data_IF_867875636580
#
_entry.id   IF_867875636580
#
_cell.length_a   1.000
_cell.length_b   1.000
_cell.length_c   1.000
_cell.angle_alpha   90.00
_cell.angle_beta   90.00
_cell.angle_gamma   90.00
#
_symmetry.space_group_name_H-M   'P 1'
#
loop_
_entity.id
_entity.type
_entity.pdbx_description
1 polymer ?
#
# COMPACT_ATOMS: atom_id res chain seq x y z
N UNK A 1 -9.61 -18.10 9.88
CA UNK A 1 -8.73 -17.51 9.20
C UNK A 1 -8.72 -16.05 9.61
N UNK A 2 -7.25 -15.27 9.71
CA UNK A 2 -7.08 -14.24 9.86
C UNK A 2 -6.99 -13.57 8.11
N UNK A 3 -7.30 -12.58 8.41
CA UNK A 3 -7.35 -12.05 6.59
C UNK A 3 -5.60 -11.68 6.21
N UNK A 4 -4.66 -12.11 5.81
CA UNK A 4 -3.35 -11.80 5.74
C UNK A 4 -3.32 -9.60 5.61
N UNK A 5 -4.28 -9.38 5.47
CA UNK A 5 -3.83 -7.94 4.96
C UNK A 5 -5.28 -7.22 5.64
N UNK A 6 -5.15 -6.25 6.21
CA UNK A 6 -6.29 -5.16 7.03
C UNK A 6 -6.30 -4.03 6.24
N UNK A 7 -6.99 -3.60 5.05
CA UNK A 7 -7.20 -2.27 4.60
C UNK A 7 -7.66 -1.34 5.25
N UNK A 8 -6.78 -0.47 5.39
CA UNK A 8 -7.24 1.33 6.61
C UNK A 8 -8.93 1.83 6.29
N UNK A 9 -9.26 1.95 7.19
CA UNK A 9 -10.37 2.55 7.25
C UNK A 9 -10.33 3.40 8.44
N UNK A 10 -11.10 5.16 7.59
CA UNK A 10 -11.93 5.39 6.40
C UNK A 10 -11.35 5.56 5.12
N UNK A 11 -9.76 5.06 5.00
CA UNK A 11 -8.98 5.28 3.80
C UNK A 11 -9.07 4.39 2.70
N UNK A 12 -9.85 3.25 3.03
CA UNK A 12 -10.45 2.65 1.66
C UNK A 12 -11.70 2.21 2.53
N UNK A 13 -13.19 2.10 1.30
CA UNK A 13 -13.88 1.11 1.97
C UNK A 13 -14.97 0.52 1.38
N UNK A 14 -14.34 0.57 -0.10
CA UNK A 14 -15.01 -0.34 -0.74
C UNK A 14 -13.93 -0.95 -1.65
N UNK A 15 -12.89 -1.92 -1.16
CA UNK A 15 -12.04 -2.79 -2.22
C UNK A 15 -12.78 -4.13 -2.92
N UNK A 16 -12.90 -4.02 -4.19
CA UNK A 16 -13.14 -4.75 -5.15
C UNK A 16 -12.26 -5.33 -5.60
N UNK A 17 -12.32 -5.66 -7.07
CA UNK A 17 -11.45 -6.73 -8.08
C UNK A 17 -10.10 -6.42 -7.58
N UNK A 18 -9.76 -7.96 -7.66
CA UNK A 18 -8.53 -7.76 -6.91
C UNK A 18 -7.87 -8.27 -7.93
N UNK A 19 -6.78 -8.48 -8.42
CA UNK A 19 -5.39 -8.93 -9.31
C UNK A 19 -4.23 -8.76 -8.85
N UNK A 20 -3.21 -10.15 -9.28
CA UNK A 20 -2.06 -10.05 -9.05
C UNK A 20 -1.47 -9.70 -10.55
N UNK A 21 -0.15 -8.67 -10.35
CA UNK A 21 0.37 -8.65 -11.69
C UNK A 21 1.35 -9.77 -12.06
N UNK A 22 1.46 -10.34 -12.81
CA UNK A 22 2.70 -10.98 -12.89
C UNK A 22 4.09 -10.78 -12.51
N UNK A 23 4.76 -12.23 -12.35
CA UNK A 23 6.32 -11.98 -12.36
C UNK A 23 6.60 -11.35 -13.52
N UNK A 24 6.50 -11.36 -14.39
CA UNK A 24 7.37 -10.70 -15.47
C UNK A 24 6.47 -9.65 -16.28
N UNK A 25 5.99 -8.86 -15.27
CA UNK A 25 4.54 -7.32 -15.44
C UNK A 25 6.55 -6.23 -16.08
N UNK A 26 5.96 -5.65 -16.76
CA UNK A 26 7.31 -4.85 -17.39
C UNK A 26 7.27 -3.56 -16.55
N UNK A 27 6.52 -3.49 -15.77
CA UNK A 27 7.12 -2.47 -14.38
C UNK A 27 7.77 -3.70 -13.61
N UNK A 28 9.14 -3.89 -13.54
CA UNK A 28 9.87 -4.40 -12.22
C UNK A 28 9.24 -4.26 -10.94
N UNK A 29 9.20 -2.77 -10.64
CA UNK A 29 8.84 -2.20 -9.78
C UNK A 29 7.62 -2.94 -8.48
N UNK A 30 6.53 -3.06 -9.42
CA UNK A 30 5.38 -3.84 -9.28
C UNK A 30 4.91 -4.91 -9.35
N UNK A 31 5.94 -5.64 -10.28
CA UNK A 31 5.83 -6.85 -10.46
C UNK A 31 5.43 -7.98 -9.65
N UNK A 32 4.44 -9.33 -9.42
CA UNK A 32 4.14 -9.98 -8.42
C UNK A 32 3.18 -8.88 -7.28
N UNK A 33 3.23 -7.99 -7.96
CA UNK A 33 2.20 -7.46 -6.51
C UNK A 33 0.70 -7.04 -7.02
N UNK A 34 -0.22 -7.62 -5.92
CA UNK A 34 -1.68 -7.34 -6.03
C UNK A 34 -1.83 -6.07 -6.56
N UNK A 35 -3.24 -6.02 -6.87
CA UNK A 35 -3.79 -4.79 -7.09
C UNK A 35 -5.62 -4.51 -6.36
N UNK A 36 -5.93 -3.67 -6.01
CA UNK A 36 -7.24 -3.72 -5.71
C UNK A 36 -8.02 -2.42 -6.29
N UNK A 37 -9.48 -3.09 -6.49
CA UNK A 37 -10.48 -1.69 -6.46
C UNK A 37 -11.14 -0.97 -5.78
N UNK A 38 -10.29 0.26 -5.43
CA UNK A 38 -11.39 0.92 -4.17
C UNK A 38 -12.33 2.26 -4.92
N UNK A 39 -13.21 1.28 -4.90
CA UNK A 39 -14.49 2.34 -5.85
C UNK A 39 -15.16 3.39 -4.99
N UNK A 40 -15.38 3.57 -4.03
CA UNK A 40 -16.02 4.59 -3.40
C UNK A 40 -15.40 6.36 -3.29
N UNK A 41 -14.03 5.90 -3.29
CA UNK A 41 -13.11 6.73 -3.30
C UNK A 41 -12.11 7.05 -4.64
N UNK A 42 -12.49 6.33 -5.81
CA UNK A 42 -12.13 5.93 -7.00
C UNK A 42 -11.02 6.03 -6.96
N UNK A 43 -9.93 5.14 -6.41
CA UNK A 43 -8.53 5.08 -6.43
C UNK A 43 -8.05 3.48 -6.78
N UNK A 44 -7.02 2.75 -7.27
CA UNK A 44 -6.50 1.25 -6.63
C UNK A 44 -5.37 1.82 -5.40
N UNK A 45 -5.54 0.21 -5.14
CA UNK A 45 -4.66 -0.20 -3.84
C UNK A 45 -3.45 -1.06 -4.19
N UNK A 46 -2.48 -1.07 -3.86
CA UNK A 46 -1.53 -2.16 -4.07
C UNK A 46 -1.01 -2.82 -3.11
N UNK A 47 -0.93 -4.07 -2.72
CA UNK A 47 -0.79 -5.01 -1.95
C UNK A 47 0.44 -5.83 -2.03
N UNK A 48 1.43 -6.18 -0.96
CA UNK A 48 2.45 -7.20 -0.79
C UNK A 48 2.54 -7.96 0.15
N UNK A 49 2.70 -9.37 -0.31
CA UNK A 49 2.58 -10.35 0.59
C UNK A 49 4.00 -10.64 1.30
N UNK A 50 3.43 -11.52 2.73
CA UNK A 50 4.98 -11.61 3.50
C UNK A 50 4.58 -13.27 4.28
N UNK A 51 5.39 -14.04 4.21
CA UNK A 51 4.74 -14.75 5.43
C UNK A 51 5.87 -15.30 6.24
N UNK A 52 5.27 -14.94 7.81
CA UNK A 52 6.30 -15.14 8.88
C UNK A 52 5.93 -16.36 9.67
N UNK A 53 7.13 -17.58 9.96
CA UNK A 53 6.53 -18.37 10.87
C UNK A 53 5.57 -19.16 10.35
N UNK A 54 5.26 -19.62 9.06
CA UNK A 54 3.85 -20.23 8.75
C UNK A 54 2.48 -18.91 8.78
N UNK A 55 2.85 -17.76 9.07
CA UNK A 55 1.68 -16.50 9.24
C UNK A 55 1.14 -15.89 7.90
N UNK A 56 0.48 -15.57 7.17
CA UNK A 56 0.56 -14.52 6.01
C UNK A 56 0.08 -13.24 6.57
N UNK A 57 0.94 -12.50 6.44
CA UNK A 57 0.46 -11.16 6.36
C UNK A 57 0.97 -10.27 5.85
N UNK A 58 0.76 -8.40 5.14
CA UNK A 58 1.28 -8.16 3.94
C UNK A 58 0.87 -6.41 4.14
N UNK A 59 1.56 -5.37 3.27
CA UNK A 59 1.15 -4.47 3.52
C UNK A 59 0.26 -3.98 2.16
N UNK A 60 -0.29 -2.43 2.00
CA UNK A 60 -1.39 -1.73 1.12
C UNK A 60 -1.20 -0.44 0.57
N UNK A 61 -0.83 -0.37 0.14
CA UNK A 61 -0.37 1.61 -0.59
C UNK A 61 -1.18 1.82 -1.38
N UNK A 62 -1.24 3.35 -2.00
CA UNK A 62 -1.55 3.59 -3.03
C UNK A 62 -1.05 2.98 -4.02
N UNK A 63 -1.91 2.50 -5.26
CA UNK A 63 -1.39 2.48 -6.34
C UNK A 63 -1.84 3.40 -7.82
N UNK A 64 -2.82 4.11 -7.44
CA UNK A 64 -2.96 5.48 -7.85
C UNK A 64 -3.71 6.42 -7.02
N UNK A 65 -3.08 7.67 -7.68
CA UNK A 65 -3.69 9.14 -6.68
C UNK A 65 -4.93 9.24 -6.49
N UNK A 66 -5.36 9.37 -5.28
CA UNK A 66 -6.41 9.41 -5.04
C UNK A 66 -6.85 11.27 -5.10
N UNK A 67 -8.20 11.17 -5.79
CA UNK A 67 -8.62 12.68 -5.51
C UNK A 67 -8.09 12.96 -7.09
N UNK A 68 -7.43 13.03 -8.00
CA UNK A 68 -7.52 13.13 -9.08
C UNK A 68 -8.53 13.40 -10.42
N UNK A 69 -9.28 13.93 -9.50
CA UNK A 69 -10.79 13.90 -10.68
C UNK A 69 -12.04 12.85 -10.83
N UNK A 70 -12.97 13.01 -11.39
CA UNK A 70 -13.61 12.24 -11.96
C UNK A 70 -13.95 12.30 -13.51
N UNK A 71 -13.97 11.24 -14.63
CA UNK A 71 -13.97 11.45 -15.76
C UNK A 71 -12.69 10.66 -16.52
N UNK A 72 -12.86 10.78 -17.30
CA UNK A 72 -11.85 9.88 -18.38
C UNK A 72 -10.12 9.91 -18.36
N UNK A 73 -9.81 11.09 -17.35
CA UNK A 73 -8.73 11.35 -16.89
C UNK A 73 -8.24 10.55 -15.15
N UNK A 74 -9.14 9.79 -14.95
CA UNK A 74 -9.33 9.25 -13.45
C UNK A 74 -10.41 7.85 -13.77
N UNK A 75 -10.96 7.63 -12.23
CA UNK A 75 -11.58 6.27 -12.18
C UNK A 75 -13.17 6.94 -12.21
N UNK A 76 -14.00 6.47 -12.73
CA UNK A 76 -15.19 6.71 -11.90
C UNK A 76 -16.16 5.90 -10.66
N UNK A 77 -15.66 4.73 -10.42
CA UNK A 77 -15.88 3.78 -9.93
C UNK A 77 -15.49 2.44 -10.00
N UNK A 78 -13.79 2.37 -9.86
CA UNK A 78 -13.33 1.08 -10.19
C UNK A 78 -14.02 -0.58 -9.32
N UNK A 79 -14.16 -1.31 -10.53
CA UNK A 79 -14.76 -2.06 -9.63
C UNK A 79 -13.92 -3.89 -10.67
N UNK A 80 -13.66 -3.69 -11.38
CA UNK A 80 -12.97 -4.82 -12.41
C UNK A 80 -11.63 -4.61 -12.81
N UNK A 81 -10.58 -5.96 -12.75
CA UNK A 81 -9.15 -5.26 -13.17
C UNK A 81 -8.41 -6.87 -13.88
N UNK A 82 -8.09 -6.11 -15.39
CA UNK A 82 -7.79 -7.48 -16.23
C UNK A 82 -6.23 -6.92 -16.35
N UNK A 83 -5.26 -7.80 -16.77
CA UNK A 83 -3.91 -7.54 -17.23
C UNK A 83 -3.73 -8.15 -18.44
N UNK A 84 -3.08 -7.28 -19.62
CA UNK A 84 -3.40 -7.58 -21.04
C UNK A 84 -1.76 -8.42 -21.22
N UNK A 85 -2.03 -8.94 -21.95
CA UNK A 85 -0.33 -9.85 -22.33
C UNK A 85 0.95 -8.85 -22.47
N UNK A 86 0.50 -7.56 -22.60
CA UNK A 86 1.46 -6.73 -23.29
C UNK A 86 1.85 -5.77 -21.83
N UNK A 87 1.55 -6.16 -20.79
CA UNK A 87 1.68 -5.28 -19.42
C UNK A 87 0.74 -4.27 -19.00
N UNK A 88 -0.49 -3.77 -20.15
CA UNK A 88 -1.48 -2.71 -19.75
C UNK A 88 -2.28 -3.42 -18.87
N UNK A 89 -2.73 -2.82 -17.58
CA UNK A 89 -3.43 -2.77 -16.74
C UNK A 89 -5.01 -2.11 -17.39
N UNK A 90 -6.19 -2.74 -16.96
CA UNK A 90 -7.25 -2.30 -17.81
C UNK A 90 -8.16 -2.47 -16.51
N UNK A 91 -9.24 -1.00 -15.83
CA UNK A 91 -10.24 -1.30 -14.90
C UNK A 91 -11.26 -1.04 -15.30
N UNK A 92 -12.26 -2.13 -15.42
CA UNK A 92 -13.40 -1.71 -15.26
C UNK A 92 -14.56 -0.73 -14.30
N UNK A 93 -15.10 0.11 -14.71
CA UNK A 93 -15.44 1.08 -14.40
C UNK A 93 -17.18 1.03 -13.86
N UNK A 94 -17.79 1.66 -13.19
CA UNK A 94 -19.45 1.81 -13.02
C UNK A 94 -19.37 3.14 -12.77
N UNK A 95 -20.41 4.04 -12.69
CA UNK A 95 -21.07 5.16 -12.63
C UNK A 95 -21.93 5.24 -11.64
N UNK A 96 -23.30 4.69 -12.64
CA UNK A 96 -24.45 4.50 -12.40
C UNK A 96 -24.34 3.08 -12.89
N UNK A 97 -25.28 2.05 -11.53
CA UNK A 97 -25.46 0.81 -12.18
C UNK A 97 -26.58 0.34 -13.02
N UNK A 98 -27.36 0.80 -12.81
CA UNK A 98 -28.82 1.20 -13.17
C UNK A 98 -29.99 0.46 -12.38
N UNK A 99 -29.32 0.29 -11.39
CA UNK A 99 -30.77 -0.30 -10.57
C UNK A 99 -31.53 0.26 -10.37
N UNK A 100 -32.89 -0.38 -10.09
CA UNK A 100 -33.96 0.16 -10.43
C UNK A 100 -34.56 0.61 -11.91
N UNK A 101 -34.14 0.08 -12.88
CA UNK A 101 -34.44 0.99 -13.98
C UNK A 101 -33.44 1.78 -14.93
N UNK A 102 -32.40 2.32 -14.17
CA UNK A 102 -31.67 3.34 -14.34
C UNK A 102 -30.68 2.87 -15.70
N UNK A 103 -29.70 4.25 -15.55
CA UNK A 103 -29.02 3.98 -17.18
C UNK A 103 -27.59 3.44 -16.45
N UNK A 104 -27.16 2.39 -17.30
CA UNK A 104 -26.37 1.44 -16.70
C UNK A 104 -24.98 2.45 -17.48
N UNK A 105 -23.70 3.48 -16.92
CA UNK A 105 -22.71 4.12 -17.22
C UNK A 105 -21.96 3.63 -16.48
N UNK A 106 -20.46 3.22 -17.27
CA UNK A 106 -19.38 2.64 -16.69
C UNK A 106 -18.19 3.30 -18.36
N UNK A 107 -16.97 3.07 -17.65
CA UNK A 107 -16.19 3.17 -18.24
C UNK A 107 -15.18 2.25 -18.21
N UNK A 108 -14.04 1.70 -19.42
CA UNK A 108 -13.03 0.96 -19.34
C UNK A 108 -11.76 1.98 -19.54
N UNK A 109 -10.77 1.98 -18.58
CA UNK A 109 -9.51 3.07 -18.23
C UNK A 109 -8.50 2.07 -18.48
N UNK A 110 -7.61 2.20 -19.60
CA UNK A 110 -6.38 1.42 -19.62
C UNK A 110 -5.34 2.24 -18.83
N UNK A 111 -4.68 1.81 -18.00
CA UNK A 111 -3.45 2.29 -17.31
C UNK A 111 -1.76 1.74 -18.14
N UNK A 112 -1.68 2.74 -18.52
CA UNK A 112 -0.21 2.70 -19.05
C UNK A 112 1.28 3.12 -18.37
N UNK A 113 2.34 2.37 -18.12
CA UNK A 113 3.41 2.82 -17.02
C UNK A 113 3.75 4.21 -17.88
N UNK A 114 4.27 5.31 -16.89
CA UNK A 114 5.31 6.33 -17.91
C UNK A 114 6.52 5.92 -17.13
N UNK A 115 7.34 6.37 -18.22
CA UNK A 115 8.93 6.45 -17.83
C UNK A 115 9.03 7.02 -16.72
N UNK A 116 10.23 7.31 -15.75
CA UNK A 116 10.63 8.04 -14.94
C UNK A 116 9.32 8.18 -13.98
N UNK A 117 7.98 7.44 -13.68
CA UNK A 117 7.19 7.39 -12.62
C UNK A 117 7.90 8.00 -11.24
N UNK A 118 6.83 8.65 -10.30
CA UNK A 118 7.83 8.77 -9.14
C UNK A 118 8.73 7.62 -8.06
N UNK A 119 9.20 8.27 -7.32
CA UNK A 119 10.03 7.38 -6.04
C UNK A 119 9.46 7.47 -4.52
N UNK A 120 9.02 6.16 -4.51
CA UNK A 120 8.23 5.94 -3.17
C UNK A 120 8.64 4.66 -2.59
N UNK A 121 7.80 4.27 -1.79
CA UNK A 121 7.66 2.75 -1.03
C UNK A 121 7.31 1.62 -1.81
N UNK A 122 8.09 1.03 -2.35
CA UNK A 122 7.48 -0.66 -3.35
C UNK A 122 7.35 -1.56 -2.31
N UNK A 123 8.07 -2.04 -1.43
CA UNK A 123 7.77 -2.50 -0.29
C UNK A 123 7.50 -2.37 1.13
N UNK A 124 7.15 -3.44 1.97
CA UNK A 124 6.85 -3.24 3.34
C UNK A 124 7.43 -4.35 3.89
N UNK A 125 7.95 -5.12 4.55
CA UNK A 125 8.34 -6.08 4.92
C UNK A 125 8.52 -5.92 6.76
N UNK A 126 7.73 -7.11 7.71
CA UNK A 126 8.38 -7.03 9.17
C UNK A 126 9.61 -7.68 9.25
N UNK A 127 10.47 -7.18 10.17
CA UNK A 127 11.90 -7.78 10.29
C UNK A 127 11.95 -7.82 11.82
N UNK A 128 12.93 -8.66 12.64
CA UNK A 128 13.30 -8.50 14.01
C UNK A 128 13.17 -7.38 14.67
N UNK A 129 12.20 -6.98 15.37
CA UNK A 129 12.55 -5.63 15.64
C UNK A 129 11.87 -4.28 15.24
N UNK A 130 11.25 -4.07 13.88
CA UNK A 130 10.90 -3.22 13.75
C UNK A 130 10.53 -4.00 11.96
N UNK A 131 10.67 -2.65 10.81
CA UNK A 131 10.21 -2.51 9.35
C UNK A 131 10.99 -2.34 8.27
N UNK A 132 11.21 -2.86 7.42
CA UNK A 132 12.07 -2.46 6.04
C UNK A 132 11.71 -2.10 5.15
N UNK A 133 11.76 -0.68 4.88
CA UNK A 133 11.18 -0.22 3.57
C UNK A 133 11.93 -0.31 2.53
N UNK A 134 11.48 -0.88 1.61
CA UNK A 134 12.47 -0.94 0.11
C UNK A 134 11.74 0.35 -0.62
N UNK A 135 12.11 0.72 -1.44
CA UNK A 135 11.91 2.13 -2.29
C UNK A 135 12.07 1.12 -4.01
N UNK A 136 11.49 2.58 -5.02
CA UNK A 136 11.46 2.16 -6.37
C UNK A 136 12.64 2.67 -6.53
N UNK A 137 13.52 3.79 -6.47
CA UNK A 137 14.62 4.17 -6.93
C UNK A 137 15.52 4.48 -5.06
N UNK A 138 16.61 4.94 -5.38
CA UNK A 138 17.69 5.67 -4.23
C UNK A 138 17.30 6.69 -3.56
N UNK A 139 16.89 6.97 -2.60
CA UNK A 139 16.92 7.67 -1.40
C UNK A 139 17.93 8.77 -1.44
N UNK A 140 18.08 9.89 -0.81
CA UNK A 140 18.88 10.78 -0.01
C UNK A 140 19.43 9.73 1.19
N UNK A 141 21.01 9.47 1.47
CA UNK A 141 21.62 9.33 2.67
C UNK A 141 21.09 9.61 4.02
N UNK A 142 21.65 10.84 3.68
CA UNK A 142 21.38 11.82 5.41
C UNK A 142 20.02 12.13 5.64
N UNK A 143 19.16 12.28 4.64
CA UNK A 143 18.05 12.61 5.05
C UNK A 143 17.52 10.57 5.51
N UNK A 144 17.60 9.89 4.90
CA UNK A 144 16.99 8.54 4.75
C UNK A 144 17.41 7.94 6.35
N UNK A 145 18.84 8.16 6.56
CA UNK A 145 19.49 7.69 7.87
C UNK A 145 19.03 8.16 9.01
N UNK A 146 17.83 9.28 9.16
CA UNK A 146 17.11 10.35 9.94
C UNK A 146 16.01 9.40 10.59
N UNK A 147 15.79 9.15 11.89
CA UNK A 147 14.63 8.86 12.33
C UNK A 147 13.76 9.63 12.33
N UNK A 148 13.63 10.65 12.53
CA UNK A 148 12.99 11.73 12.43
C UNK A 148 12.07 12.20 11.19
N UNK A 149 12.80 11.69 9.76
CA UNK A 149 12.32 11.63 8.71
C UNK A 149 11.29 10.14 8.55
N UNK A 150 10.56 9.62 9.65
CA UNK A 150 9.80 8.85 9.39
C UNK A 150 8.43 8.76 10.45
N UNK A 151 7.29 8.45 10.22
CA UNK A 151 6.46 7.97 11.48
C UNK A 151 5.73 7.01 11.45
N UNK A 152 5.33 6.31 12.26
CA UNK A 152 4.94 4.89 12.60
C UNK A 152 4.05 4.91 13.14
N UNK A 153 2.79 4.63 12.89
CA UNK A 153 1.28 4.67 14.16
C UNK A 153 0.80 3.29 14.01
N UNK A 154 0.23 2.70 14.97
CA UNK A 154 -0.23 1.37 15.31
C UNK A 154 -1.53 1.46 15.44
N UNK A 155 -2.64 0.45 14.89
CA UNK A 155 -4.11 0.50 15.59
C UNK A 155 -4.20 -0.89 15.09
N UNK A 156 -5.84 -1.32 15.18
CA UNK A 156 -6.09 -2.26 15.36
C UNK A 156 -7.96 -2.20 15.42
N UNK A 157 -8.99 -3.06 14.68
CA UNK A 157 -10.54 -3.17 14.92
C UNK A 157 -10.69 -3.84 15.85
N UNK A 158 -11.96 -3.56 16.61
CA UNK A 158 -12.75 -4.26 17.11
C UNK A 158 -14.07 -4.13 16.85
N UNK A 159 -14.85 -5.20 15.97
CA UNK A 159 -15.90 -5.28 15.06
C UNK A 159 -17.03 -5.03 15.98
N UNK A 160 -18.17 -4.32 16.05
CA UNK A 160 -19.13 -4.36 16.96
C UNK A 160 -20.72 -4.59 15.78
N UNK A 161 -20.34 -5.03 15.10
CA UNK A 161 -21.62 -5.08 14.11
C UNK A 161 -22.49 -4.36 13.34
N UNK A 162 -21.89 -2.69 13.39
CA UNK A 162 -22.34 -2.10 12.44
C UNK A 162 -21.71 -1.51 10.84
N UNK A 163 -22.44 -1.68 9.72
CA UNK A 163 -21.49 -1.33 8.70
C UNK A 163 -20.60 -0.76 8.23
N UNK A 164 -20.20 0.38 8.98
CA UNK A 164 -18.55 0.95 9.35
C UNK A 164 -17.84 0.23 10.43
N UNK A 165 -16.63 0.14 10.67
CA UNK A 165 -15.94 0.06 11.81
C UNK A 165 -14.43 0.86 11.82
N UNK A 166 -14.41 1.75 12.95
CA UNK A 166 -13.39 2.75 13.06
C UNK A 166 -12.10 2.21 13.21
N UNK A 167 -11.20 2.47 12.90
CA UNK A 167 -10.18 2.04 13.58
C UNK A 167 -10.12 2.57 14.67
N UNK A 168 -9.44 1.67 15.62
CA UNK A 168 -9.60 1.75 17.33
C UNK A 168 -7.66 1.15 17.85
N UNK A 169 -7.83 1.61 18.88
CA UNK A 169 -6.53 1.53 19.47
C UNK A 169 -5.52 2.06 19.06
N UNK A 170 -5.36 3.38 18.72
CA UNK A 170 -4.28 4.08 18.31
C UNK A 170 -3.32 4.42 18.90
N UNK A 171 -1.76 4.30 18.78
CA UNK A 171 -0.67 4.17 19.90
C UNK A 171 0.19 4.70 18.47
N UNK A 172 1.31 5.66 19.04
CA UNK A 172 2.19 5.45 18.35
C UNK A 172 3.11 4.82 18.81
N UNK A 173 4.28 4.22 17.68
CA UNK A 173 5.35 3.18 18.01
C UNK A 173 6.79 4.34 17.63
N UNK A 174 7.54 4.15 18.86
CA UNK A 174 9.05 4.72 18.46
C UNK A 174 9.97 4.37 17.96
N UNK A 175 10.33 4.70 16.86
CA UNK A 175 11.29 4.93 15.91
C UNK A 175 12.45 4.86 17.15
N UNK A 176 13.03 4.05 16.80
CA UNK A 176 14.69 4.37 17.51
C UNK A 176 15.89 4.09 16.90
N UNK A 177 16.16 4.07 15.68
CA UNK A 177 17.06 3.40 14.96
C UNK A 177 16.55 3.84 13.15
N UNK A 178 16.93 4.45 12.25
CA UNK A 178 16.91 4.68 10.90
C UNK A 178 17.79 3.62 10.04
N UNK A 179 18.35 2.89 9.23
CA UNK A 179 19.54 2.28 8.76
C UNK A 179 19.37 1.90 7.22
N UNK A 180 19.58 3.31 6.57
CA UNK A 180 20.06 2.78 5.26
C UNK A 180 20.66 1.67 4.56
N UNK A 181 20.54 0.96 3.44
CA UNK A 181 21.37 0.04 3.09
C UNK A 181 22.24 0.45 2.13
N UNK A 182 23.47 -0.23 1.78
CA UNK A 182 24.12 -0.16 0.97
C UNK A 182 24.07 0.28 -0.60
N UNK A 183 22.76 0.17 -0.90
CA UNK A 183 22.51 -0.05 -1.99
C UNK A 183 21.48 1.41 -2.37
N UNK A 184 21.39 2.02 -0.92
CA UNK A 184 20.28 3.13 -1.32
C UNK A 184 19.04 2.89 -1.22
N UNK A 185 18.28 1.69 -1.24
CA UNK A 185 17.48 1.15 -1.92
C UNK A 185 16.13 0.53 -1.00
N UNK A 186 16.88 0.48 0.55
CA UNK A 186 16.13 0.17 1.26
C UNK A 186 16.38 0.52 3.22
N UNK A 187 15.44 1.05 3.45
CA UNK A 187 16.03 1.48 4.84
C UNK A 187 15.35 0.44 6.10
N UNK A 188 15.71 0.48 7.28
CA UNK A 188 16.06 -0.65 8.30
C UNK A 188 15.36 0.46 9.22
N UNK A 189 13.78 0.37 9.61
CA UNK A 189 13.58 1.25 10.80
C UNK A 189 13.39 0.19 12.44
N UNK A 190 14.21 0.36 13.32
CA UNK A 190 14.39 -0.02 14.44
C UNK A 190 13.41 0.92 15.38
N UNK A 191 11.89 -0.08 15.53
CA UNK A 191 10.67 0.43 16.39
C UNK A 191 10.87 -0.57 17.89
N UNK A 192 9.81 0.67 19.01
CA UNK A 192 9.74 -0.23 19.97
C UNK A 192 8.07 0.34 20.32
N UNK A 193 7.65 -0.85 20.58
CA UNK A 193 6.33 -0.74 20.44
C UNK A 193 5.22 -1.31 19.81
N UNK A 194 6.01 -2.22 18.89
CA UNK A 194 5.23 -3.21 18.03
C UNK A 194 4.01 -4.13 18.68
N UNK A 195 3.10 -4.29 18.23
CA UNK A 195 2.32 -5.19 19.02
C UNK A 195 1.82 -6.16 18.02
N UNK A 196 1.75 -7.63 18.09
CA UNK A 196 1.04 -8.59 17.42
C UNK A 196 -0.92 -8.23 16.91
N UNK A 197 -1.27 -8.21 15.89
CA UNK A 197 -2.78 -8.35 15.72
C UNK A 197 -3.17 -6.93 15.42
N UNK A 198 -2.22 -5.56 15.44
CA UNK A 198 -1.74 -4.39 14.66
C UNK A 198 -1.49 -4.70 13.11
N UNK A 199 -2.47 -3.06 12.81
CA UNK A 199 -2.03 -2.68 11.64
C UNK A 199 -1.47 -1.17 11.71
N UNK A 200 0.06 -1.38 11.10
CA UNK A 200 1.12 -0.39 11.20
C UNK A 200 0.97 0.99 10.03
N UNK A 201 0.85 2.08 10.02
CA UNK A 201 0.89 3.16 8.97
C UNK A 201 2.36 3.57 9.26
N UNK A 202 3.05 3.35 8.31
CA UNK A 202 4.20 4.11 8.19
C UNK A 202 4.51 4.66 7.38
N UNK A 203 5.23 6.61 7.39
CA UNK A 203 5.30 7.35 6.58
C UNK A 203 7.08 7.64 6.17
N UNK A 204 7.13 7.69 5.44
CA UNK A 204 8.66 8.20 5.05
C UNK A 204 8.53 10.00 4.77
N UNK A 205 8.98 10.77 5.11
CA UNK A 205 8.96 12.38 4.77
C UNK A 205 9.70 12.39 3.34
N UNK A 206 10.29 13.76 2.92
CA UNK A 206 10.86 13.99 1.83
C UNK A 206 12.56 13.56 2.05
N UNK A 207 12.19 12.49 1.41
CA UNK A 207 13.63 11.37 1.59
C UNK A 207 14.19 10.76 0.29
N UNK A 208 13.43 11.79 -0.94
CA UNK A 208 14.48 11.49 -2.77
C UNK A 208 15.29 12.18 -2.56
N UNK A 209 16.11 12.12 -3.73
CA UNK A 209 17.06 12.74 -4.16
C UNK A 209 16.67 14.57 -4.31
N UNK A 210 17.88 15.34 -3.69
CA UNK A 210 17.58 16.50 -4.22
C UNK A 210 16.00 16.94 -2.99
N UNK A 211 15.89 16.27 -1.74
CA UNK A 211 14.95 16.52 -1.23
C UNK A 211 13.24 16.39 -1.69
N UNK A 212 13.45 15.36 -2.81
CA UNK A 212 12.07 15.16 -3.61
C UNK A 212 10.82 14.64 -3.11
N UNK A 213 9.78 14.44 -3.38
CA UNK A 213 8.82 14.03 -2.31
C UNK A 213 8.45 12.70 -3.09
N UNK A 214 8.18 11.75 -2.33
CA UNK A 214 7.93 10.29 -2.09
C UNK A 214 6.19 10.19 -2.21
N UNK A 215 6.13 8.77 -3.58
CA UNK A 215 4.94 8.11 -3.62
C UNK A 215 5.43 6.88 -4.27
N UNK A 216 3.81 6.20 -3.44
CA UNK A 216 3.46 6.28 -2.61
C UNK A 216 4.50 6.54 -1.43
N UNK A 217 4.19 7.90 -0.25
CA UNK A 217 4.90 8.05 1.04
C UNK A 217 4.39 6.93 2.31
N UNK A 218 3.33 6.32 1.85
CA UNK A 218 2.48 5.58 3.16
C UNK A 218 2.65 4.47 2.82
N UNK A 219 2.99 3.53 3.92
CA UNK A 219 2.21 1.99 3.31
C UNK A 219 1.80 1.49 4.95
N UNK A 220 0.52 0.60 4.72
CA UNK A 220 0.22 0.05 6.21
C UNK A 220 0.06 -1.31 6.25
N UNK A 221 1.15 -1.81 7.15
CA UNK A 221 0.78 -3.43 7.24
C UNK A 221 0.51 -4.16 8.55
N UNK A 222 0.13 -4.80 8.15
CA UNK A 222 -1.03 -5.84 8.78
C UNK A 222 0.11 -6.96 9.59
N UNK A 223 0.35 -6.19 10.77
CA UNK A 223 1.49 -7.42 11.70
C UNK A 223 0.98 -8.29 12.82
N UNK A 224 0.43 -9.21 11.92
CA UNK A 224 0.21 -10.90 12.86
C UNK A 224 1.05 -11.72 13.34
N UNK A 225 2.65 -11.56 13.22
CA UNK A 225 3.55 -11.79 13.80
C UNK A 225 4.83 -11.26 13.78
N UNK A 226 5.77 -11.15 14.84
CA UNK A 226 6.70 -10.33 14.84
C UNK A 226 7.92 -11.63 14.42
N UNK A 227 8.72 -10.80 13.70
CA UNK A 227 9.84 -12.16 13.33
C UNK A 227 10.77 -12.39 14.32
N UNK A 228 11.14 -13.09 14.22
CA UNK A 228 12.70 -13.59 15.83
C UNK A 228 13.84 -13.21 15.10
N UNK A 229 14.90 -12.77 15.69
CA UNK A 229 15.89 -13.37 14.99
C UNK A 229 16.15 -14.54 14.62
N UNK A 230 17.22 -14.64 14.04
CA UNK A 230 17.72 -15.96 13.63
C UNK A 230 18.60 -16.46 14.87
N UNK A 231 18.48 -17.39 15.08
CA UNK A 231 19.48 -18.54 16.17
C UNK A 231 21.01 -17.67 15.44
#
# INVERSE_FOLDING_TARGET
MKPAIHVPHPWSRSVNGLAFLPVGFTDRSVAGHGIGCEYDSRFLVRFTMQEVGGEMQGAVFHFSRPGAGVGEKNFVGPLSIAVSPKGDIHIGNIYDSGWLGGRNTGTITRLRAVAGGPNGIRDLKAVPGGFRLTFARRVDALAASKPGSYTVSGYTRTWKGGYTTPDSGRHRAKITAARLAADGLSVTLSIDGLRAGHVYEITCGKIGGDGAEMWPATGHYSLHRIPRKSP
#
